data_IF_828291971440
#
_entry.id   IF_828291971440
#
_cell.length_a   1.000
_cell.length_b   1.000
_cell.length_c   1.000
_cell.angle_alpha   90.00
_cell.angle_beta   90.00
_cell.angle_gamma   90.00
#
_symmetry.space_group_name_H-M   'P 1'
#
loop_
_entity.id
_entity.type
_entity.pdbx_description
1 polymer ?
#
# COMPACT_ATOMS: atom_id res chain seq x y z
N UNK A 1 -9.99 63.00 32.08
CA UNK A 1 -9.07 61.56 32.09
C UNK A 1 -10.01 60.71 31.07
N UNK A 2 -9.76 60.44 29.87
CA UNK A 2 -10.87 59.92 29.15
C UNK A 2 -10.05 58.59 28.75
N UNK A 3 -10.73 56.93 29.30
CA UNK A 3 -10.26 56.12 29.19
C UNK A 3 -10.48 55.14 27.72
N UNK A 4 -9.63 54.99 27.13
CA UNK A 4 -10.06 54.77 25.59
C UNK A 4 -10.11 53.14 26.08
N UNK A 5 -11.04 52.72 25.83
CA UNK A 5 -11.51 51.03 25.26
C UNK A 5 -11.27 51.05 24.38
N UNK A 6 -9.99 50.11 24.03
CA UNK A 6 -9.95 49.63 22.97
C UNK A 6 -10.33 47.98 22.77
N UNK A 7 -11.33 47.84 22.24
CA UNK A 7 -11.88 46.39 22.21
C UNK A 7 -10.52 45.51 21.43
N UNK A 8 -10.67 44.26 21.92
CA UNK A 8 -9.49 43.14 21.79
C UNK A 8 -9.69 42.81 20.07
N UNK A 9 -8.33 42.71 19.61
CA UNK A 9 -8.66 42.07 18.07
C UNK A 9 -9.54 40.66 17.98
N UNK A 10 -10.51 40.87 17.26
CA UNK A 10 -11.38 39.71 16.73
C UNK A 10 -10.04 38.46 16.07
N UNK A 11 -9.93 37.45 16.97
CA UNK A 11 -9.48 36.30 16.86
C UNK A 11 -10.22 35.39 15.13
N UNK A 12 -10.14 35.90 14.24
CA UNK A 12 -10.22 35.27 13.35
C UNK A 12 -10.24 33.61 13.76
N UNK A 13 -11.09 33.32 13.41
CA UNK A 13 -11.49 31.67 13.27
C UNK A 13 -10.88 31.31 11.85
N UNK A 14 -9.71 31.10 11.89
CA UNK A 14 -9.29 30.27 10.76
C UNK A 14 -10.42 29.20 10.52
N UNK A 15 -11.01 28.93 10.00
CA UNK A 15 -12.04 28.02 9.30
C UNK A 15 -11.29 26.67 9.45
N UNK A 16 -10.77 25.65 10.22
CA UNK A 16 -10.02 24.92 9.95
C UNK A 16 -9.65 24.22 8.14
N UNK A 17 -8.45 24.77 7.56
CA UNK A 17 -8.20 24.00 6.56
C UNK A 17 -7.98 22.76 6.77
N UNK A 18 -8.77 21.77 6.60
CA UNK A 18 -8.26 20.26 6.50
C UNK A 18 -6.47 20.27 6.57
N UNK A 19 -5.67 19.68 7.14
CA UNK A 19 -4.56 19.38 7.23
C UNK A 19 -4.39 18.83 6.05
N UNK A 20 -2.69 19.50 5.11
CA UNK A 20 -2.60 19.25 3.54
C UNK A 20 -2.15 17.42 3.53
N UNK A 21 -2.57 16.92 2.65
CA UNK A 21 -2.28 15.74 2.40
C UNK A 21 -1.64 15.60 1.05
N UNK A 22 -0.29 15.01 1.66
CA UNK A 22 0.69 14.23 0.65
C UNK A 22 0.51 13.61 -0.42
N UNK A 23 -0.46 13.80 -1.08
CA UNK A 23 -1.21 12.75 -2.08
C UNK A 23 0.14 12.15 -2.86
N UNK A 24 1.12 12.84 -3.56
CA UNK A 24 1.54 12.63 -4.68
C UNK A 24 3.06 11.82 -3.97
N UNK A 25 3.34 11.83 -3.02
CA UNK A 25 4.64 11.07 -1.94
C UNK A 25 3.60 10.19 -1.84
N UNK A 26 2.60 10.43 -1.50
CA UNK A 26 1.47 8.69 -0.92
C UNK A 26 1.45 8.12 -2.12
N UNK A 27 1.07 8.52 -3.33
CA UNK A 27 1.32 7.66 -4.10
C UNK A 27 1.63 6.91 -5.53
N UNK A 28 3.31 7.88 -4.63
CA UNK A 28 4.58 7.13 -5.08
C UNK A 28 4.77 5.93 -4.24
N UNK A 29 4.80 6.06 -2.66
CA UNK A 29 4.70 5.23 -1.84
C UNK A 29 4.38 3.47 -2.13
N UNK A 30 2.68 3.94 -2.37
CA UNK A 30 1.98 2.43 -2.72
C UNK A 30 2.33 2.15 -4.22
N UNK A 31 3.03 3.23 -5.10
CA UNK A 31 3.37 2.30 -6.25
C UNK A 31 4.73 1.75 -5.89
N UNK A 32 5.57 2.50 -5.22
CA UNK A 32 6.40 1.28 -4.98
C UNK A 32 6.66 -0.02 -4.16
N UNK A 33 5.60 0.04 -3.42
CA UNK A 33 5.04 -0.92 -2.39
C UNK A 33 4.21 -2.16 -3.80
N UNK A 34 3.43 -1.65 -4.35
CA UNK A 34 2.77 -2.56 -5.43
C UNK A 34 3.62 -3.10 -6.78
N UNK A 35 4.76 -2.59 -7.37
CA UNK A 35 5.91 -2.73 -8.15
C UNK A 35 6.77 -3.81 -8.01
N UNK A 36 6.38 -4.35 -6.33
CA UNK A 36 7.49 -4.87 -5.47
C UNK A 36 6.99 -6.74 -5.18
N UNK A 37 7.47 -7.31 -6.19
CA UNK A 37 7.01 -8.45 -6.48
C UNK A 37 6.69 -9.28 -5.27
N UNK A 38 5.91 -10.08 -5.13
CA UNK A 38 5.11 -10.26 -3.87
C UNK A 38 4.36 -11.81 -4.42
N UNK A 39 3.96 -12.49 -3.53
CA UNK A 39 3.27 -13.86 -3.47
C UNK A 39 1.31 -13.89 -4.31
N UNK A 40 1.46 -12.30 -4.29
CA UNK A 40 -0.36 -12.07 -4.87
C UNK A 40 0.06 -11.90 -5.80
N UNK A 41 0.99 -11.20 -6.51
CA UNK A 41 1.14 -10.96 -8.37
C UNK A 41 1.93 -12.49 -8.75
N UNK A 42 2.94 -12.88 -7.92
CA UNK A 42 3.28 -14.22 -8.61
C UNK A 42 1.79 -15.30 -8.80
N UNK A 43 0.97 -15.06 -7.77
CA UNK A 43 -0.20 -16.12 -8.01
C UNK A 43 -1.06 -15.46 -9.30
N UNK A 44 -1.15 -14.72 -9.23
CA UNK A 44 -2.21 -13.50 -10.12
C UNK A 44 -1.75 -14.03 -11.87
N UNK A 45 -0.52 -13.91 -12.25
CA UNK A 45 0.49 -14.12 -13.12
C UNK A 45 0.52 -15.45 -13.86
N UNK A 46 1.08 -16.34 -12.46
CA UNK A 46 0.42 -17.97 -12.55
C UNK A 46 -0.92 -18.09 -13.42
N UNK A 47 -1.97 -17.87 -12.53
CA UNK A 47 -3.57 -17.97 -12.80
C UNK A 47 -3.66 -17.50 -14.39
N UNK A 48 -2.96 -16.35 -14.86
CA UNK A 48 -3.41 -15.66 -16.30
C UNK A 48 -2.77 -16.59 -17.20
N UNK A 49 -1.62 -16.83 -16.87
CA UNK A 49 -1.06 -18.16 -17.84
C UNK A 49 -0.65 -19.08 -17.86
N UNK A 50 -1.78 -19.96 -16.83
CA UNK A 50 -2.13 -21.19 -16.65
C UNK A 50 -3.45 -21.09 -17.72
N UNK A 51 -4.81 -20.55 -17.15
CA UNK A 51 -6.33 -20.69 -17.42
C UNK A 51 -6.39 -19.85 -18.47
N UNK A 52 -5.36 -18.84 -18.65
CA UNK A 52 -5.78 -17.39 -19.92
C UNK A 52 -6.28 -16.04 -19.34
N UNK A 53 -5.88 -15.18 -19.61
CA UNK A 53 -6.85 -13.45 -19.59
C UNK A 53 -8.46 -13.65 -18.94
N UNK A 54 -8.86 -14.21 -19.34
CA UNK A 54 -10.44 -14.21 -18.67
C UNK A 54 -10.21 -14.72 -17.16
N UNK A 55 -9.96 -15.62 -16.97
CA UNK A 55 -9.16 -16.41 -15.30
C UNK A 55 -8.84 -15.29 -14.28
N UNK A 56 -7.69 -14.81 -15.00
CA UNK A 56 -7.00 -13.12 -14.49
C UNK A 56 -8.00 -12.42 -13.90
N UNK A 57 -8.84 -11.74 -15.40
CA UNK A 57 -9.75 -10.62 -15.37
C UNK A 57 -10.73 -11.09 -14.37
N UNK A 58 -11.30 -11.86 -14.10
CA UNK A 58 -11.95 -12.48 -12.92
C UNK A 58 -11.19 -12.34 -11.69
N UNK A 59 -10.29 -13.01 -11.47
CA UNK A 59 -9.81 -12.78 -9.94
C UNK A 59 -9.53 -11.35 -9.59
N UNK A 60 -8.92 -10.65 -11.01
CA UNK A 60 -8.58 -9.15 -10.55
C UNK A 60 -10.03 -7.86 -9.61
N UNK A 61 -11.34 -8.71 -10.23
CA UNK A 61 -12.82 -8.39 -9.56
C UNK A 61 -12.42 -8.35 -7.92
N UNK A 62 -12.26 -9.71 -7.64
CA UNK A 62 -12.01 -10.16 -6.31
C UNK A 62 -11.03 -9.44 -5.31
N UNK A 63 -9.93 -9.46 -5.99
CA UNK A 63 -8.46 -8.74 -5.64
C UNK A 63 -8.83 -7.29 -5.21
N UNK A 64 -9.76 -6.71 -5.83
CA UNK A 64 -10.06 -5.19 -5.64
C UNK A 64 -11.06 -5.04 -4.67
N UNK A 65 -12.01 -5.75 -4.80
CA UNK A 65 -13.05 -5.86 -3.42
C UNK A 65 -12.37 -6.40 -2.34
N UNK A 66 -11.37 -7.48 -1.80
CA UNK A 66 -10.78 -7.96 -0.86
C UNK A 66 -9.66 -6.34 -0.51
N UNK A 67 -9.03 -5.66 -1.42
CA UNK A 67 -8.26 -4.53 -1.46
C UNK A 67 -8.87 -3.53 -0.69
N UNK A 68 -10.00 -3.39 -0.98
CA UNK A 68 -10.92 -2.28 -0.99
C UNK A 68 -11.41 -2.42 0.43
N UNK A 69 -12.11 -3.69 0.85
CA UNK A 69 -11.89 -4.21 2.45
C UNK A 69 -11.11 -4.24 3.33
N UNK A 70 -9.83 -4.54 2.82
CA UNK A 70 -9.23 -4.40 3.78
C UNK A 70 -8.63 -2.97 4.19
N UNK A 71 -8.79 -2.62 2.90
CA UNK A 71 -8.42 -0.88 3.09
C UNK A 71 -9.10 0.07 4.09
N UNK A 72 -10.64 -0.54 3.94
CA UNK A 72 -11.63 0.39 4.87
C UNK A 72 -11.34 -0.12 6.45
N UNK A 73 -11.62 -1.19 6.79
CA UNK A 73 -10.59 -2.25 7.95
C UNK A 73 -9.49 -1.19 8.54
N UNK A 74 -8.66 -0.91 7.58
CA UNK A 74 -7.09 -0.21 8.37
C UNK A 74 -7.16 1.18 8.89
N UNK A 75 -8.09 1.78 7.99
CA UNK A 75 -8.57 3.50 8.54
C UNK A 75 -9.07 3.11 9.01
N UNK A 76 -9.97 2.60 9.65
CA UNK A 76 -11.29 2.20 10.64
C UNK A 76 -10.01 2.06 11.98
N UNK A 77 -8.86 1.05 11.86
CA UNK A 77 -8.47 0.31 12.48
C UNK A 77 -6.80 1.80 12.92
N UNK A 78 -6.40 2.44 12.06
CA UNK A 78 -5.40 3.26 11.78
C UNK A 78 -5.97 4.59 12.83
N UNK A 79 -7.59 4.94 12.63
CA UNK A 79 -8.19 5.59 13.37
C UNK A 79 -8.02 5.47 14.93
N UNK A 80 -8.48 4.38 15.38
CA UNK A 80 -8.51 4.19 16.36
C UNK A 80 -7.58 3.79 17.64
N UNK A 81 -6.24 3.70 16.64
CA UNK A 81 -4.83 3.74 17.03
C UNK A 81 -4.71 4.91 17.19
N UNK A 82 -4.82 5.81 16.54
CA UNK A 82 -4.14 6.94 16.50
C UNK A 82 -4.77 7.95 17.17
N UNK A 83 -6.27 7.89 17.75
CA UNK A 83 -7.06 8.28 19.32
C UNK A 83 -6.47 8.46 20.67
N UNK A 84 -5.38 7.06 20.74
CA UNK A 84 -4.46 7.01 21.57
C UNK A 84 -3.71 7.96 22.33
N UNK A 85 -3.25 8.82 21.49
CA UNK A 85 -2.31 9.73 22.20
C UNK A 85 -0.91 9.64 21.04
N UNK A 86 0.21 10.97 21.18
CA UNK A 86 1.31 11.24 20.51
C UNK A 86 2.36 10.29 20.47
N UNK A 87 2.13 9.68 21.88
CA UNK A 87 3.51 8.70 22.06
C UNK A 87 2.73 7.44 20.84
N UNK A 88 1.82 7.41 20.42
CA UNK A 88 1.53 6.00 19.36
C UNK A 88 1.72 6.54 18.28
N UNK A 89 1.45 7.76 17.84
CA UNK A 89 1.95 8.40 17.22
C UNK A 89 3.36 7.92 15.80
N UNK A 90 4.33 8.54 17.47
CA UNK A 90 5.90 8.09 17.15
C UNK A 90 6.01 6.87 17.05
N UNK A 91 4.99 5.90 17.59
CA UNK A 91 5.83 4.54 17.62
C UNK A 91 4.68 3.95 15.79
N UNK A 92 3.63 4.35 15.69
CA UNK A 92 3.30 4.38 14.10
C UNK A 92 4.75 4.62 12.93
N UNK A 93 4.77 6.17 13.25
CA UNK A 93 5.88 5.94 12.48
C UNK A 93 7.63 5.56 12.54
N UNK A 94 7.91 5.23 13.49
CA UNK A 94 8.79 3.83 13.93
C UNK A 94 8.21 2.46 12.91
N UNK A 95 7.62 2.26 13.14
CA UNK A 95 6.53 0.68 12.69
C UNK A 95 6.73 1.14 11.20
N UNK A 96 6.61 2.13 10.65
CA UNK A 96 6.05 2.36 9.38
C UNK A 96 7.62 2.15 8.83
N UNK A 97 8.96 2.90 9.26
CA UNK A 97 10.58 2.74 8.43
C UNK A 97 10.45 1.12 8.98
N UNK A 98 10.44 0.72 9.99
CA UNK A 98 10.57 -0.18 10.23
C UNK A 98 10.09 -1.43 9.21
N UNK A 99 8.84 -1.73 8.82
CA UNK A 99 8.00 -2.15 7.58
C UNK A 99 8.62 -1.98 6.26
N UNK A 100 8.59 -0.50 5.85
CA UNK A 100 9.35 -0.22 4.78
C UNK A 100 11.12 -0.69 4.58
N UNK A 101 11.86 -1.17 5.52
CA UNK A 101 12.86 -1.43 5.65
C UNK A 101 13.41 -2.61 5.28
N UNK A 102 12.10 -3.32 6.33
CA UNK A 102 11.81 -5.04 6.11
C UNK A 102 11.07 -5.43 4.51
N UNK A 103 10.78 -4.24 3.58
CA UNK A 103 10.09 -4.81 2.42
C UNK A 103 11.01 -4.68 1.51
N UNK A 104 12.17 -3.15 1.84
CA UNK A 104 13.41 -3.78 1.29
C UNK A 104 14.75 -4.81 1.03
N UNK A 105 14.40 -5.21 2.30
CA UNK A 105 15.13 -5.98 2.99
C UNK A 105 14.53 -7.65 2.03
N UNK A 106 13.17 -7.47 2.24
CA UNK A 106 12.54 -8.43 1.12
C UNK A 106 12.71 -8.61 -0.22
N UNK A 107 13.06 -7.62 -0.90
CA UNK A 107 13.06 -7.34 -2.28
C UNK A 107 14.89 -7.48 -2.83
N UNK A 108 15.65 -7.41 -1.92
CA UNK A 108 16.89 -7.75 -1.74
C UNK A 108 17.24 -8.86 -1.83
N UNK A 109 16.41 -9.78 -0.63
CA UNK A 109 17.22 -11.07 -0.21
C UNK A 109 16.25 -11.99 -1.42
N UNK A 110 15.26 -11.52 -2.16
CA UNK A 110 14.49 -12.25 -3.20
C UNK A 110 15.22 -12.96 -4.78
N UNK A 111 16.55 -12.10 -4.28
CA UNK A 111 17.63 -12.52 -5.49
C UNK A 111 18.08 -13.39 -5.09
N UNK A 112 17.84 -14.45 -4.05
CA UNK A 112 18.92 -15.47 -4.42
C UNK A 112 17.85 -16.79 -4.28
N UNK A 113 16.40 -17.02 -4.19
CA UNK A 113 15.59 -17.78 -3.50
C UNK A 113 14.82 -18.07 -5.32
N UNK A 114 15.34 -19.17 -5.53
CA UNK A 114 13.64 -19.68 -6.67
C UNK A 114 12.60 -19.76 -6.40
N UNK A 115 11.79 -19.11 -6.92
CA UNK A 115 10.37 -19.27 -6.52
C UNK A 115 9.42 -20.29 -7.08
N UNK A 116 10.41 -21.53 -5.94
CA UNK A 116 9.68 -22.57 -5.23
C UNK A 116 9.39 -22.82 -3.79
N UNK A 117 7.65 -22.61 -3.75
CA UNK A 117 6.71 -23.31 -2.94
C UNK A 117 5.66 -22.20 -2.99
N UNK A 118 4.94 -21.54 -4.18
CA UNK A 118 3.87 -21.57 -4.34
C UNK A 118 3.20 -22.48 -4.05
N UNK A 119 2.62 -23.11 -3.16
CA UNK A 119 2.11 -24.42 -3.28
C UNK A 119 0.75 -24.52 -4.51
N UNK A 120 1.15 -25.09 -5.59
CA UNK A 120 0.44 -25.27 -6.65
C UNK A 120 -0.85 -26.06 -6.26
N UNK A 121 -2.24 -25.72 -5.47
CA UNK A 121 -2.99 -26.13 -5.40
C UNK A 121 -3.90 -25.82 -7.36
N UNK A 122 -3.50 -27.04 -7.66
CA UNK A 122 -4.03 -27.87 -8.97
C UNK A 122 -5.38 -27.67 -8.46
N UNK A 123 -6.03 -26.63 -8.99
CA UNK A 123 -7.51 -26.80 -8.49
C UNK A 123 -7.85 -27.21 -10.00
N UNK A 124 -9.41 -27.81 -10.16
CA UNK A 124 -9.85 -28.33 -11.23
C UNK A 124 -10.58 -26.55 -11.80
N UNK A 125 -10.09 -27.13 -13.40
CA UNK A 125 -10.74 -25.65 -14.37
C UNK A 125 -11.73 -24.77 -12.99
N UNK A 126 -11.47 -23.73 -12.31
CA UNK A 126 -12.21 -23.07 -11.66
C UNK A 126 -13.03 -21.83 -12.69
N UNK A 127 -14.42 -22.25 -11.75
CA UNK A 127 -15.35 -20.97 -12.68
C UNK A 127 -14.59 -19.25 -12.07
N UNK A 128 -14.90 -18.66 -13.00
CA UNK A 128 -14.79 -17.27 -12.37
C UNK A 128 -14.97 -16.66 -11.58
N UNK A 129 -15.86 -17.26 -10.58
CA UNK A 129 -16.49 -16.68 -9.24
C UNK A 129 -15.50 -17.19 -8.56
N UNK A 130 -15.11 -18.53 -8.30
CA UNK A 130 -13.82 -18.69 -7.57
C UNK A 130 -12.80 -18.38 -7.45
N UNK A 131 -12.39 -17.40 -9.07
CA UNK A 131 -11.01 -16.85 -8.90
C UNK A 131 -11.37 -15.45 -8.13
N UNK A 132 -12.60 -15.01 -8.50
CA UNK A 132 -12.98 -13.72 -7.59
C UNK A 132 -12.58 -14.13 -6.20
N UNK A 133 -13.23 -15.30 -5.51
CA UNK A 133 -13.41 -15.77 -4.08
C UNK A 133 -11.88 -15.54 -3.33
N UNK A 134 -11.29 -16.10 -4.23
CA UNK A 134 -9.49 -16.21 -3.92
C UNK A 134 -9.05 -15.08 -4.14
N UNK A 135 -8.91 -14.38 -5.05
CA UNK A 135 -8.56 -13.05 -5.23
C UNK A 135 -9.29 -12.08 -3.62
N UNK A 136 -10.35 -12.30 -3.69
CA UNK A 136 -10.82 -11.66 -2.49
C UNK A 136 -10.39 -12.08 -1.15
N UNK A 137 -10.49 -13.17 -0.87
CA UNK A 137 -9.54 -13.73 0.52
C UNK A 137 -8.63 -13.15 0.50
N UNK A 138 -7.78 -13.46 -1.08
CA UNK A 138 -6.03 -13.40 0.03
C UNK A 138 -5.98 -11.66 -0.04
N UNK A 139 -6.39 -10.90 -0.73
CA UNK A 139 -6.37 -9.14 -0.82
C UNK A 139 -6.97 -9.05 1.19
N UNK A 140 -8.26 -9.64 1.29
CA UNK A 140 -8.44 -9.22 2.39
C UNK A 140 -7.33 -9.68 3.24
N UNK A 141 -7.65 -10.70 3.63
CA UNK A 141 -5.85 -11.21 4.75
C UNK A 141 -4.53 -11.01 4.35
N UNK A 142 -4.27 -9.71 3.10
CA UNK A 142 -3.14 -9.10 3.21
C UNK A 142 -2.58 -8.39 4.37
N UNK A 143 -1.61 -9.26 5.19
CA UNK A 143 -0.77 -8.46 6.04
C UNK A 143 -0.20 -7.36 5.43
N UNK A 144 0.36 -7.22 4.40
CA UNK A 144 1.37 -6.39 3.60
C UNK A 144 0.41 -5.25 3.64
N UNK A 145 -0.69 -5.19 2.79
CA UNK A 145 -1.61 -4.05 2.42
C UNK A 145 -1.74 -3.31 3.90
N UNK A 146 -2.51 -4.03 4.86
CA UNK A 146 -3.03 -3.62 5.59
C UNK A 146 -2.10 -3.19 6.43
N UNK A 147 -0.85 -3.63 6.94
CA UNK A 147 0.25 -2.76 7.64
C UNK A 147 0.81 -1.34 7.13
N UNK A 148 0.69 -1.55 5.58
CA UNK A 148 1.13 -0.72 4.67
C UNK A 148 0.02 0.90 5.24
N UNK A 149 -1.15 0.42 4.96
CA UNK A 149 -2.12 1.48 5.16
C UNK A 149 -2.04 2.40 6.80
N UNK A 150 -2.27 0.99 7.98
CA UNK A 150 -2.06 1.22 8.95
C UNK A 150 -0.99 2.56 9.39
N UNK A 151 0.13 2.17 9.15
CA UNK A 151 1.54 2.45 9.61
C UNK A 151 2.03 3.28 8.56
N UNK A 152 1.69 3.52 7.13
CA UNK A 152 2.71 4.34 6.46
C UNK A 152 1.50 5.63 6.12
N UNK A 153 0.28 5.39 5.70
CA UNK A 153 -0.60 6.36 5.56
C UNK A 153 -0.64 7.72 6.52
N UNK A 154 -0.64 7.93 7.37
CA UNK A 154 -0.77 8.30 8.63
C UNK A 154 0.44 9.44 8.28
N UNK A 155 1.71 9.09 7.49
CA UNK A 155 2.91 9.61 7.34
C UNK A 155 3.30 10.89 6.26
N UNK A 156 1.69 10.68 5.30
CA UNK A 156 1.48 11.63 4.31
C UNK A 156 0.29 12.58 4.71
N UNK A 157 0.10 12.63 5.62
CA UNK A 157 -1.09 13.97 6.55
C UNK A 157 0.24 14.78 7.64
N UNK A 158 -0.63 15.83 7.63
CA UNK A 158 0.52 17.58 8.04
C UNK A 158 0.84 16.90 9.28
N UNK A 159 -0.15 17.09 10.38
CA UNK A 159 -0.70 16.26 11.77
C UNK A 159 -0.05 14.91 12.09
N UNK A 160 -0.11 13.74 11.03
CA UNK A 160 0.19 12.05 11.56
C UNK A 160 -1.06 11.52 11.84
N UNK A 161 -2.17 12.56 11.44
CA UNK A 161 -3.42 12.43 12.30
C UNK A 161 -4.46 12.11 11.15
N UNK A 162 -4.77 11.32 10.21
CA UNK A 162 -5.62 11.23 9.19
C UNK A 162 -7.01 11.42 9.55
N UNK A 163 -7.94 12.77 9.01
CA UNK A 163 -9.66 12.33 9.84
C UNK A 163 -9.90 10.84 8.98
N UNK A 164 -10.82 10.28 9.37
CA UNK A 164 -11.91 9.67 8.71
C UNK A 164 -11.45 9.83 6.42
N UNK A 165 -11.85 11.01 6.53
CA UNK A 165 -12.55 11.46 4.69
C UNK A 165 -11.07 10.96 4.51
N UNK A 166 -9.99 11.49 4.75
CA UNK A 166 -8.85 11.91 4.36
C UNK A 166 -7.99 9.64 4.01
N UNK A 167 -8.24 9.38 5.45
CA UNK A 167 -8.17 8.44 5.50
C UNK A 167 -9.02 7.42 4.52
N UNK A 168 -10.07 7.51 4.25
CA UNK A 168 -10.86 7.26 2.41
C UNK A 168 -10.41 7.17 1.69
N UNK A 169 -9.90 8.66 1.56
CA UNK A 169 -9.31 9.59 0.20
C UNK A 169 -7.80 8.65 -0.04
N UNK A 170 -7.45 8.45 0.89
CA UNK A 170 -5.52 7.66 0.36
C UNK A 170 -5.76 6.11 0.56
N UNK A 171 -7.00 6.01 0.83
CA UNK A 171 -7.10 4.05 0.98
C UNK A 171 -7.59 3.87 -0.12
N UNK A 172 -8.90 5.01 -1.34
CA UNK A 172 -9.01 4.85 -2.71
C UNK A 172 -7.99 4.89 -3.99
N UNK A 173 -7.27 6.08 -2.99
CA UNK A 173 -6.04 5.93 -4.54
C UNK A 173 -4.66 4.84 -4.35
N UNK A 174 -4.79 4.18 -3.17
CA UNK A 174 -4.35 3.29 -2.76
C UNK A 174 -4.82 2.08 -3.59
N UNK A 175 -6.26 1.24 -3.32
CA UNK A 175 -6.75 0.57 -4.24
C UNK A 175 -6.96 0.84 -5.85
N UNK A 176 -7.04 1.79 -5.90
CA UNK A 176 -6.66 2.43 -7.86
C UNK A 176 -5.34 2.35 -8.11
N UNK A 177 -4.41 2.64 -7.84
CA UNK A 177 -2.71 2.47 -8.07
C UNK A 177 -2.81 0.40 -7.90
N UNK A 178 -2.97 -0.07 -7.27
CA UNK A 178 -2.94 -1.16 -6.83
C UNK A 178 -3.52 -2.12 -8.00
N UNK A 179 -5.10 -1.92 -8.03
CA UNK A 179 -6.20 -2.39 -9.45
C UNK A 179 -5.30 -1.95 -10.41
N UNK A 180 -4.86 -1.11 -10.66
CA UNK A 180 -4.50 -0.65 -12.15
C UNK A 180 -3.01 -1.31 -12.07
N UNK A 181 -1.82 -1.56 -11.46
CA UNK A 181 -0.69 -2.14 -11.34
C UNK A 181 -1.10 -4.05 -11.52
N UNK A 182 -2.17 -4.90 -10.64
CA UNK A 182 -2.85 -6.11 -11.12
C UNK A 182 -3.10 -6.71 -12.74
N UNK A 183 -4.32 -5.09 -12.95
CA UNK A 183 -4.84 -4.97 -14.30
C UNK A 183 -3.85 -5.35 -15.32
N UNK A 184 -2.47 -4.22 -14.79
CA UNK A 184 -1.46 -3.94 -15.89
C UNK A 184 -1.24 -5.82 -16.22
N UNK A 185 -0.84 -6.20 -14.81
CA UNK A 185 0.11 -7.86 -14.49
C UNK A 185 -0.60 -9.01 -15.69
N UNK A 186 -2.13 -8.82 -15.38
CA UNK A 186 -2.93 -9.94 -16.12
C UNK A 186 -2.59 -9.29 -17.86
N UNK A 187 -2.99 -7.92 -18.12
CA UNK A 187 -2.87 -7.75 -19.47
C UNK A 187 -1.15 -8.25 -19.79
N UNK A 188 -0.52 -8.06 -19.69
CA UNK A 188 0.97 -7.98 -19.66
C UNK A 188 1.48 -9.44 -19.38
N UNK A 189 0.98 -9.95 -18.83
CA UNK A 189 1.13 -11.70 -18.28
C UNK A 189 2.07 -12.06 -18.61
N UNK A 190 2.69 -12.33 -20.21
CA UNK A 190 3.17 -12.80 -20.70
C UNK A 190 4.88 -12.55 -21.12
N UNK A 191 4.55 -10.68 -21.48
CA UNK A 191 5.87 -10.04 -21.33
C UNK A 191 6.42 -10.03 -20.19
N UNK A 192 5.58 -10.29 -18.81
CA UNK A 192 6.58 -9.76 -17.42
C UNK A 192 7.00 -11.35 -17.12
N UNK A 193 6.26 -12.29 -17.45
CA UNK A 193 6.94 -13.68 -17.46
C UNK A 193 8.16 -13.94 -18.24
N UNK A 194 8.12 -13.02 -19.41
CA UNK A 194 9.46 -13.03 -19.57
C UNK A 194 10.37 -12.32 -19.37
N UNK A 195 10.09 -10.74 -18.93
CA UNK A 195 10.91 -10.15 -18.27
C UNK A 195 11.55 -10.43 -17.05
N UNK A 196 10.82 -11.05 -15.96
CA UNK A 196 10.67 -11.70 -14.95
C UNK A 196 11.90 -13.16 -14.94
N UNK A 197 11.72 -13.77 -16.33
CA UNK A 197 12.86 -14.77 -16.20
C UNK A 197 14.43 -14.62 -16.96
N UNK A 198 14.75 -13.19 -17.12
CA UNK A 198 15.98 -12.70 -17.17
C UNK A 198 15.98 -12.79 -15.67
N UNK A 199 16.95 -13.52 -15.43
CA UNK A 199 17.53 -13.13 -13.74
C UNK A 199 18.10 -11.85 -13.52
N UNK A 200 18.77 -11.37 -14.68
CA UNK A 200 19.72 -10.13 -14.10
C UNK A 200 18.76 -8.71 -14.46
N UNK A 201 17.75 -8.76 -15.07
CA UNK A 201 17.36 -8.05 -14.78
C UNK A 201 16.13 -7.52 -14.02
N UNK A 202 15.57 -8.73 -14.01
CA UNK A 202 14.58 -8.75 -12.47
C UNK A 202 15.84 -8.44 -11.06
N UNK A 203 16.76 -8.49 -11.50
CA UNK A 203 17.92 -8.41 -9.99
C UNK A 203 17.75 -6.98 -9.78
N UNK A 204 18.07 -6.16 -10.91
CA UNK A 204 18.41 -5.49 -11.13
C UNK A 204 17.29 -4.23 -10.60
N UNK A 205 15.83 -4.38 -11.09
CA UNK A 205 14.62 -3.98 -10.95
C UNK A 205 14.05 -4.03 -9.15
N UNK A 206 14.69 -4.99 -8.71
CA UNK A 206 14.57 -5.70 -7.49
C UNK A 206 14.96 -4.31 -6.38
N UNK A 207 16.58 -4.28 -6.52
CA UNK A 207 17.43 -3.97 -6.31
C UNK A 207 17.24 -2.15 -6.36
N UNK A 208 16.76 -1.70 -7.41
CA UNK A 208 16.29 -0.70 -7.67
C UNK A 208 15.11 0.06 -6.66
N UNK A 209 14.13 -0.62 -6.72
CA UNK A 209 13.03 -1.06 -5.33
C UNK A 209 13.35 -1.14 -4.19
N UNK A 210 14.21 -1.98 -3.86
CA UNK A 210 14.77 -1.88 -2.16
C UNK A 210 15.68 -0.35 -2.25
N UNK A 211 16.22 -0.29 -2.76
CA UNK A 211 17.11 1.07 -2.18
C UNK A 211 15.84 2.25 -2.22
N UNK A 212 14.96 2.50 -3.23
CA UNK A 212 13.61 3.29 -3.25
C UNK A 212 12.97 3.46 -1.58
N UNK A 213 12.97 1.65 -1.18
CA UNK A 213 11.85 1.73 -0.40
C UNK A 213 12.90 2.38 0.97
N UNK A 214 14.21 1.59 1.18
CA UNK A 214 14.97 2.27 2.47
C UNK A 214 15.13 4.11 2.30
N UNK A 215 15.08 4.72 0.67
CA UNK A 215 15.16 5.77 1.08
C UNK A 215 13.69 6.05 1.90
N UNK A 216 12.84 5.66 1.37
CA UNK A 216 11.41 6.18 2.14
C UNK A 216 11.49 5.90 3.78
N UNK A 217 11.79 4.79 4.22
CA UNK A 217 12.06 4.50 5.35
C UNK A 217 12.88 5.80 6.22
N UNK A 218 13.68 5.69 5.67
CA UNK A 218 15.28 6.74 6.31
C UNK A 218 14.19 8.14 6.42
N UNK A 219 13.91 8.39 5.41
CA UNK A 219 12.80 9.77 5.69
C UNK A 219 11.72 9.82 6.66
N UNK A 220 10.96 8.71 6.85
CA UNK A 220 10.00 8.05 7.99
C UNK A 220 11.09 8.24 9.77
N UNK A 221 12.27 7.85 9.40
CA UNK A 221 13.18 8.07 10.54
C UNK A 221 13.28 9.69 11.09
N UNK A 222 13.22 10.05 9.60
CA UNK A 222 13.83 11.95 9.78
C UNK A 222 12.44 12.02 10.69
N UNK A 223 11.31 12.18 9.94
CA UNK A 223 10.46 12.84 10.13
C UNK A 223 9.71 12.35 11.83
N UNK A 224 9.77 11.18 12.41
CA UNK A 224 9.42 10.77 13.59
C UNK A 224 10.50 11.37 14.59
N UNK A 225 11.16 12.05 14.78
CA UNK A 225 12.57 12.84 15.18
C UNK A 225 12.66 14.21 14.78
N UNK A 226 11.27 14.86 13.96
CA UNK A 226 11.30 16.11 13.67
C UNK A 226 10.19 16.87 14.44
#
# INVERSE_FOLDING_TARGET
MRLSSHPPPAHGERAGADPVIDLAGFALAVLLIELTPGPNMAWLVTLTLSEGRRAGLGAITGVAAGLAANAALSVLAASLILAQGEGLTQGVSLLAAAMMAWLAWEAWGASGRESGDSSQVAAPKATSDRHALAGFVINLLNPKSALFLVAVMPQFVADGRPSLAQGFTLATVSVGIATGVHLSLVLLAEHVRVALMAEARARMVRRGLALAMLGVAAWFIAKAFA
#
